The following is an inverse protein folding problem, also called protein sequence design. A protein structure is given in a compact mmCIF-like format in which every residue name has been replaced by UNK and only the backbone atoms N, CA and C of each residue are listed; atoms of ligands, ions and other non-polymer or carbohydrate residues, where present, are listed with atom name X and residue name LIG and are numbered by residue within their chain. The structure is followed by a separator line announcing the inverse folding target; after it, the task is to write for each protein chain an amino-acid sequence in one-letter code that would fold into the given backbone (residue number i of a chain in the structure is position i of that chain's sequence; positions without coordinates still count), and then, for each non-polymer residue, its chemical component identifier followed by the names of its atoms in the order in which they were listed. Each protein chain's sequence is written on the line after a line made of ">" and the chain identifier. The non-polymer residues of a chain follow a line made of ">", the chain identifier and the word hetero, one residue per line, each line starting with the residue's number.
data_IF_373805985840
#
_entry.id   IF_373805985840
#
_cell.length_a   1.000
_cell.length_b   1.000
_cell.length_c   1.000
_cell.angle_alpha   90.00
_cell.angle_beta   90.00
_cell.angle_gamma   90.00
#
_symmetry.space_group_name_H-M   'P 1'
#
loop_
_entity.id
_entity.type
_entity.pdbx_description
1 polymer ?
#
# COMPACT_ATOMS: atom_id res chain seq x y z
N UNK A 1 -6.08 -13.90 9.25
CA UNK A 1 -7.57 -13.28 8.62
C UNK A 1 -7.07 -11.44 8.35
N UNK A 2 -6.65 -10.97 9.41
CA UNK A 2 -6.58 -9.76 9.31
C UNK A 2 -5.61 -8.65 8.44
N UNK A 3 -4.61 -9.54 8.35
CA UNK A 3 -3.09 -8.83 7.51
C UNK A 3 -3.49 -8.90 6.03
N UNK A 4 -4.71 -9.89 5.54
CA UNK A 4 -4.86 -10.25 4.10
C UNK A 4 -6.19 -9.05 3.40
N UNK A 5 -6.78 -8.46 4.37
CA UNK A 5 -7.67 -7.69 3.80
C UNK A 5 -7.12 -6.06 3.54
N UNK A 6 -5.85 -5.71 4.85
CA UNK A 6 -5.33 -4.48 4.86
C UNK A 6 -4.90 -4.07 3.38
N UNK A 7 -4.50 -5.26 2.81
CA UNK A 7 -3.44 -5.27 1.33
C UNK A 7 -4.27 -5.13 0.55
N UNK A 8 -5.37 -5.80 0.24
CA UNK A 8 -6.22 -5.96 -0.67
C UNK A 8 -7.11 -4.54 -0.97
N UNK A 9 -7.47 -4.05 -0.17
CA UNK A 9 -7.50 -2.65 0.59
C UNK A 9 -7.15 -1.44 0.01
N UNK A 10 -5.83 -1.69 0.22
CA UNK A 10 -4.74 -1.21 -0.43
C UNK A 10 -4.59 -0.97 -2.13
N UNK A 11 -4.33 -2.04 -2.30
CA UNK A 11 -4.51 -2.11 -3.57
C UNK A 11 -5.73 -1.60 -4.63
N UNK A 12 -7.19 -1.69 -4.12
CA UNK A 12 -8.85 -0.97 -4.37
C UNK A 12 -7.98 0.63 -4.38
N UNK A 13 -7.57 1.00 -3.39
CA UNK A 13 -7.60 2.24 -3.23
C UNK A 13 -6.36 3.31 -4.14
N UNK A 14 -5.66 1.91 -4.37
CA UNK A 14 -4.18 2.60 -5.55
C UNK A 14 -5.23 2.74 -6.80
N UNK A 15 -5.41 1.96 -6.99
CA UNK A 15 -6.57 1.78 -8.12
C UNK A 15 -7.44 2.80 -8.92
N UNK A 16 -8.46 3.11 -7.51
CA UNK A 16 -9.15 4.56 -7.41
C UNK A 16 -8.37 5.64 -7.69
N UNK A 17 -6.75 5.75 -7.06
CA UNK A 17 -6.52 7.03 -7.48
C UNK A 17 -5.62 6.86 -8.43
N UNK A 18 -5.23 5.76 -9.52
CA UNK A 18 -4.77 6.00 -10.68
C UNK A 18 -5.83 6.04 -11.61
N UNK A 19 -7.16 5.68 -11.24
CA UNK A 19 -8.13 5.72 -12.47
C UNK A 19 -8.74 7.11 -12.21
N UNK A 20 -8.51 7.96 -10.63
CA UNK A 20 -8.89 9.55 -11.24
C UNK A 20 -7.93 10.13 -11.45
N UNK A 21 -6.57 9.88 -11.51
CA UNK A 21 -4.77 10.28 -12.14
C UNK A 21 -5.26 10.61 -13.85
N UNK A 22 -5.58 9.39 -14.15
CA UNK A 22 -5.84 8.85 -15.75
C UNK A 22 -6.88 9.95 -16.46
N UNK A 23 -7.91 9.80 -15.56
CA UNK A 23 -9.43 10.58 -15.97
C UNK A 23 -8.81 12.42 -16.44
N UNK A 24 -7.92 12.83 -15.34
CA UNK A 24 -7.36 14.27 -16.07
C UNK A 24 -8.61 15.54 -15.89
N UNK A 25 -9.24 15.07 -15.09
CA UNK A 25 -10.21 15.79 -14.91
C UNK A 25 -9.93 16.99 -13.35
N UNK A 26 -8.86 16.32 -13.34
CA UNK A 26 -8.27 17.54 -11.44
C UNK A 26 -7.62 18.55 -11.96
N UNK A 27 -7.01 19.41 -11.25
CA UNK A 27 -6.11 20.34 -10.88
C UNK A 27 -4.67 19.73 -10.36
N UNK A 28 -3.52 20.43 -11.44
CA UNK A 28 -2.57 19.80 -10.84
C UNK A 28 -2.15 19.67 -9.25
N UNK A 29 -2.67 21.07 -8.37
CA UNK A 29 -2.72 20.70 -6.97
C UNK A 29 -2.86 19.27 -6.45
N UNK A 30 -4.79 19.38 -7.16
CA UNK A 30 -5.34 18.08 -6.54
C UNK A 30 -4.48 16.52 -7.30
N UNK A 31 -3.80 16.35 -8.64
CA UNK A 31 -3.17 15.35 -8.96
C UNK A 31 -1.43 15.01 -8.32
N UNK A 32 -0.90 16.61 -7.39
CA UNK A 32 -0.19 16.28 -6.60
C UNK A 32 -0.85 15.37 -5.09
N UNK A 33 -1.88 15.94 -4.38
CA UNK A 33 -2.37 15.53 -3.34
C UNK A 33 -2.79 13.81 -3.56
N UNK A 34 -3.46 13.60 -4.55
CA UNK A 34 -3.82 12.20 -4.70
C UNK A 34 -2.55 11.08 -5.11
N UNK A 35 -1.06 11.61 -5.88
CA UNK A 35 0.16 11.32 -6.23
C UNK A 35 0.91 10.86 -4.50
N UNK A 36 0.73 11.60 -3.52
CA UNK A 36 1.08 11.83 -2.44
C UNK A 36 0.26 10.38 -1.77
N UNK A 37 -0.94 10.69 -1.58
CA UNK A 37 -2.10 9.58 -0.96
C UNK A 37 -1.42 8.17 -1.40
N UNK A 38 -0.99 7.90 -2.81
CA UNK A 38 -0.79 6.53 -3.45
C UNK A 38 0.35 6.08 -3.11
N UNK A 39 1.62 7.33 -3.18
CA UNK A 39 2.82 7.27 -2.68
C UNK A 39 3.10 6.73 -0.99
N UNK A 40 1.71 6.76 0.21
CA UNK A 40 1.66 6.80 1.06
C UNK A 40 1.46 4.97 1.34
N UNK A 41 0.05 5.24 0.45
CA UNK A 41 -0.15 3.71 0.57
C UNK A 41 0.87 2.42 0.23
N UNK A 42 1.31 2.68 -0.96
CA UNK A 42 2.55 2.12 -1.16
C UNK A 42 3.30 1.84 0.07
N UNK A 43 4.27 3.34 0.15
CA UNK A 43 4.95 2.33 1.70
C UNK A 43 4.21 2.13 2.59
N UNK A 44 3.19 2.14 3.18
CA UNK A 44 2.25 1.22 4.02
C UNK A 44 2.20 -0.66 3.76
N UNK A 45 2.12 -0.66 2.16
CA UNK A 45 2.29 -2.09 1.81
C UNK A 45 3.40 -2.79 2.00
N UNK A 46 4.62 -1.76 1.36
CA UNK A 46 5.79 -2.16 1.74
C UNK A 46 6.07 -2.88 3.60
N UNK A 47 5.84 -1.68 4.21
CA UNK A 47 5.86 -1.64 5.32
C UNK A 47 5.50 -3.30 6.58
N UNK A 48 3.83 -3.10 5.90
CA UNK A 48 3.27 -4.73 5.75
C UNK A 48 3.86 -6.06 5.29
N UNK A 49 4.22 -5.80 4.54
CA UNK A 49 4.85 -7.01 4.05
C UNK A 49 6.25 -7.07 4.40
N UNK A 50 7.29 -6.36 4.95
CA UNK A 50 8.18 -6.11 5.42
C UNK A 50 8.33 -6.86 6.65
N UNK A 51 7.23 -6.76 7.75
CA UNK A 51 7.02 -6.97 9.06
C UNK A 51 6.25 -8.43 8.75
N UNK A 52 5.68 -8.91 7.55
CA UNK A 52 5.51 -10.32 7.30
C UNK A 52 6.72 -11.33 7.63
N UNK A 53 7.69 -10.63 6.75
CA UNK A 53 8.94 -11.51 6.15
C UNK A 53 9.78 -11.40 7.37
N UNK A 54 9.88 -10.31 7.67
CA UNK A 54 10.54 -10.41 9.35
C UNK A 54 10.15 -11.18 10.31
N UNK A 55 9.22 -11.40 10.76
CA UNK A 55 8.13 -11.98 10.96
C UNK A 55 8.25 -13.83 10.81
N UNK A 56 8.39 -13.88 9.94
CA UNK A 56 8.95 -15.52 8.90
C UNK A 56 10.38 -15.58 9.33
N UNK A 57 11.27 -14.64 9.09
CA UNK A 57 12.46 -15.11 9.70
C UNK A 57 13.02 -15.36 10.88
N UNK A 58 12.03 -14.97 12.01
CA UNK A 58 12.16 -15.10 13.62
C UNK A 58 11.94 -16.57 13.50
N UNK A 59 10.58 -16.93 13.09
CA UNK A 59 9.96 -18.25 13.67
C UNK A 59 10.80 -19.54 12.95
N UNK A 60 11.28 -18.81 11.53
CA UNK A 60 12.40 -20.04 10.93
C UNK A 60 14.03 -20.10 11.62
N UNK A 61 14.08 -19.18 12.08
CA UNK A 61 15.65 -18.97 13.08
C UNK A 61 15.42 -19.59 14.19
N UNK A 62 14.07 -19.49 14.51
CA UNK A 62 13.75 -19.81 16.16
C UNK A 62 13.22 -21.00 16.69
N UNK A 63 13.83 -22.41 16.05
CA UNK A 63 13.87 -23.27 16.39
C UNK A 63 15.35 -24.11 16.79
N UNK A 64 15.86 -23.29 17.89
CA UNK A 64 16.13 -23.80 18.87
C UNK A 64 15.98 -23.27 20.33
#
# INVERSE_FOLDING_TARGET
>A
MAKKIILEESFEQLETIIAELEKGDMTLEDSFKKYEEGMKLIKNCSNSIDRVEKKLIVLENGEE
#
